data_IF_342261982185
#
_entry.id   IF_342261982185
#
_cell.length_a   1.000
_cell.length_b   1.000
_cell.length_c   1.000
_cell.angle_alpha   90.00
_cell.angle_beta   90.00
_cell.angle_gamma   90.00
#
_symmetry.space_group_name_H-M   'P 1'
#
loop_
_entity.id
_entity.type
_entity.pdbx_description
1 polymer ?
#
# COMPACT_ATOMS: atom_id res chain seq x y z
N UNK A 1 28.27 15.94 -18.69
CA UNK A 1 27.62 14.84 -18.75
C UNK A 1 26.71 14.45 -19.79
N UNK A 2 25.45 15.83 -19.75
CA UNK A 2 24.01 15.50 -21.14
C UNK A 2 24.76 15.67 -22.29
N UNK A 3 25.83 16.75 -22.54
CA UNK A 3 26.49 16.13 -23.87
C UNK A 3 27.03 15.09 -24.39
N UNK A 4 27.14 14.62 -23.43
CA UNK A 4 27.84 12.79 -23.98
C UNK A 4 27.21 11.99 -24.34
N UNK A 5 25.67 12.06 -23.35
CA UNK A 5 24.98 11.48 -24.02
C UNK A 5 24.13 11.35 -25.28
N UNK A 6 23.85 12.74 -25.57
CA UNK A 6 23.60 13.25 -27.18
C UNK A 6 24.20 12.54 -28.48
N UNK A 7 25.63 12.46 -28.06
CA UNK A 7 26.50 12.27 -28.84
C UNK A 7 26.82 10.58 -29.19
N UNK A 8 26.56 10.03 -28.14
CA UNK A 8 26.33 8.00 -27.98
C UNK A 8 25.10 7.78 -28.96
N UNK A 9 23.69 8.80 -28.51
CA UNK A 9 23.04 8.54 -29.05
C UNK A 9 22.52 8.72 -30.81
N UNK A 10 23.49 10.02 -31.38
CA UNK A 10 23.75 9.76 -32.62
C UNK A 10 24.62 9.01 -33.25
N UNK A 11 25.26 8.44 -32.17
CA UNK A 11 26.60 7.25 -33.25
C UNK A 11 25.76 6.40 -33.46
N UNK A 12 25.02 6.03 -32.41
CA UNK A 12 24.51 4.56 -32.38
C UNK A 12 22.87 4.87 -33.42
N UNK A 13 22.65 5.77 -33.71
CA UNK A 13 21.71 5.86 -34.78
C UNK A 13 22.33 5.45 -36.44
N UNK A 14 23.20 6.54 -36.36
CA UNK A 14 23.91 6.60 -38.01
C UNK A 14 24.23 5.04 -38.19
N UNK A 15 25.00 4.98 -36.93
CA UNK A 15 25.52 3.20 -37.53
C UNK A 15 24.43 2.19 -37.51
N UNK A 16 23.39 2.53 -36.97
CA UNK A 16 22.49 1.53 -37.27
C UNK A 16 21.83 2.20 -38.67
N UNK A 17 22.01 3.17 -39.14
CA UNK A 17 21.68 3.65 -40.35
C UNK A 17 22.34 2.65 -41.63
N UNK A 18 23.45 2.60 -41.15
CA UNK A 18 24.88 2.01 -41.71
C UNK A 18 24.50 0.68 -41.90
N UNK A 19 23.85 0.26 -40.70
CA UNK A 19 24.01 -1.42 -41.01
C UNK A 19 22.64 -1.52 -41.93
N UNK A 20 21.71 -1.04 -41.85
CA UNK A 20 20.46 -1.00 -42.74
C UNK A 20 20.20 -0.96 -43.89
N UNK A 21 22.04 -0.47 -44.17
CA UNK A 21 22.45 0.04 -45.90
C UNK A 21 23.15 -1.63 -46.49
N UNK A 22 23.62 -1.82 -45.50
CA UNK A 22 25.14 -3.08 -46.05
C UNK A 22 24.43 -4.24 -46.45
N UNK A 23 23.03 -4.45 -46.19
CA UNK A 23 22.36 -5.86 -46.36
C UNK A 23 22.91 -6.95 -45.72
N UNK A 24 23.55 -6.28 -44.48
CA UNK A 24 23.21 -7.92 -43.43
C UNK A 24 22.02 -7.90 -42.26
N UNK A 25 20.92 -8.11 -42.85
CA UNK A 25 19.84 -7.35 -42.43
C UNK A 25 19.62 -8.45 -41.16
N UNK A 26 19.94 -9.78 -41.29
CA UNK A 26 19.85 -10.78 -39.94
C UNK A 26 20.20 -10.67 -38.53
N UNK A 27 21.78 -9.92 -39.18
CA UNK A 27 22.95 -9.22 -38.37
C UNK A 27 22.10 -7.56 -37.42
N UNK A 28 21.09 -7.04 -38.36
CA UNK A 28 20.61 -5.87 -37.75
C UNK A 28 19.09 -6.17 -37.06
N UNK A 29 18.48 -7.52 -37.21
CA UNK A 29 17.39 -7.67 -37.21
C UNK A 29 17.34 -8.23 -35.31
N UNK A 30 18.92 -8.63 -35.41
CA UNK A 30 19.16 -9.25 -34.13
C UNK A 30 19.45 -8.40 -32.98
N UNK A 31 19.85 -7.05 -33.13
CA UNK A 31 20.62 -5.99 -33.32
C UNK A 31 18.99 -5.36 -32.41
N UNK A 32 18.10 -5.25 -33.50
CA UNK A 32 17.16 -4.71 -32.99
C UNK A 32 16.39 -4.97 -32.11
N UNK A 33 16.42 -7.17 -32.15
CA UNK A 33 15.84 -7.69 -31.14
C UNK A 33 16.47 -7.69 -30.01
N UNK A 34 18.04 -7.28 -29.54
CA UNK A 34 18.78 -7.39 -28.50
C UNK A 34 18.20 -5.99 -27.90
N UNK A 35 18.28 -4.79 -28.36
CA UNK A 35 18.12 -3.60 -28.36
C UNK A 35 16.50 -3.43 -28.06
N UNK A 36 15.66 -3.94 -28.12
CA UNK A 36 14.42 -3.90 -27.86
C UNK A 36 14.26 -4.56 -26.61
N UNK A 37 14.73 -5.57 -26.12
CA UNK A 37 14.93 -6.60 -24.97
C UNK A 37 15.74 -5.45 -23.86
N UNK A 38 16.74 -5.31 -24.09
CA UNK A 38 17.64 -4.31 -23.45
C UNK A 38 16.69 -2.88 -23.57
N UNK A 39 15.96 -2.51 -23.70
CA UNK A 39 14.98 -1.11 -24.29
C UNK A 39 13.61 -2.19 -22.58
N UNK A 40 13.42 -3.25 -22.82
CA UNK A 40 12.05 -3.55 -21.95
C UNK A 40 12.70 -3.83 -20.40
N UNK A 41 14.01 -4.54 -20.30
CA UNK A 41 15.05 -4.46 -19.17
C UNK A 41 14.95 -3.30 -18.23
N UNK A 42 15.21 -2.15 -19.40
CA UNK A 42 15.35 -0.51 -18.55
C UNK A 42 14.08 -0.12 -18.27
N UNK A 43 13.28 -1.09 -18.92
CA UNK A 43 12.26 0.11 -18.80
C UNK A 43 11.28 -0.75 -17.08
N UNK A 44 11.73 -1.67 -17.11
CA UNK A 44 11.10 -2.71 -15.85
C UNK A 44 12.49 -2.43 -14.52
N UNK A 45 13.92 -2.31 -15.13
CA UNK A 45 15.02 -2.13 -13.74
C UNK A 45 15.30 -0.67 -13.53
N UNK A 46 15.20 0.39 -14.50
CA UNK A 46 15.44 1.82 -14.24
C UNK A 46 14.35 2.07 -14.09
N UNK A 47 12.96 1.88 -14.21
CA UNK A 47 11.84 2.59 -13.65
C UNK A 47 12.34 2.43 -12.08
N UNK A 48 12.52 1.36 -11.41
CA UNK A 48 12.91 1.29 -9.80
C UNK A 48 14.17 2.16 -9.26
N UNK A 49 14.93 1.79 -10.25
CA UNK A 49 16.05 3.07 -9.93
C UNK A 49 16.07 4.50 -10.03
N UNK A 50 14.66 4.82 -11.49
CA UNK A 50 14.40 6.35 -11.71
C UNK A 50 13.87 6.60 -10.19
N UNK A 51 12.79 6.02 -9.42
CA UNK A 51 11.83 6.14 -8.62
C UNK A 51 12.98 6.62 -7.46
N UNK A 52 14.16 5.49 -7.14
CA UNK A 52 15.03 5.82 -6.08
C UNK A 52 16.45 6.62 -6.41
N UNK A 53 16.44 6.94 -7.91
CA UNK A 53 17.55 8.41 -8.09
C UNK A 53 16.65 9.40 -7.74
N UNK A 54 15.54 9.86 -7.73
CA UNK A 54 14.46 10.81 -7.89
C UNK A 54 14.55 11.32 -6.53
N UNK A 55 13.90 10.18 -5.70
CA UNK A 55 13.86 10.36 -4.19
C UNK A 55 14.59 10.32 -3.52
N UNK A 56 15.92 11.03 -3.54
CA UNK A 56 17.16 10.93 -2.57
C UNK A 56 16.81 11.37 -1.34
N UNK A 57 15.68 12.44 -0.86
CA UNK A 57 15.77 12.76 0.34
C UNK A 57 14.13 11.96 0.47
N UNK A 58 14.20 11.75 1.90
CA UNK A 58 13.30 10.84 2.77
C UNK A 58 12.01 11.93 3.46
N UNK A 59 12.56 12.96 3.44
CA UNK A 59 11.16 14.14 3.55
C UNK A 59 10.44 14.81 2.24
N UNK A 60 10.33 13.68 1.24
CA UNK A 60 9.38 13.52 0.20
C UNK A 60 9.20 12.21 0.19
N UNK A 61 9.07 11.34 0.59
CA UNK A 61 8.80 10.21 0.47
C UNK A 61 7.27 10.23 1.72
N UNK A 62 7.18 11.39 2.42
CA UNK A 62 5.73 12.21 2.89
C UNK A 62 5.09 12.76 1.78
N UNK A 63 5.47 13.29 0.73
CA UNK A 63 4.85 13.86 0.46
C UNK A 63 3.69 13.18 -0.91
N UNK A 64 2.30 12.89 -0.86
CA UNK A 64 1.68 12.13 -1.73
C UNK A 64 1.88 11.93 -3.02
N UNK A 65 2.67 11.29 -3.48
CA UNK A 65 3.33 11.38 -4.72
C UNK A 65 2.16 10.84 -5.68
N UNK A 66 1.53 11.14 -6.85
CA UNK A 66 0.60 10.60 -7.78
C UNK A 66 1.58 9.00 -8.32
N UNK A 67 2.77 8.45 -8.69
CA UNK A 67 2.89 7.59 -8.70
C UNK A 67 3.07 6.51 -7.44
N UNK A 68 3.25 7.46 -5.97
CA UNK A 68 3.24 5.79 -5.23
C UNK A 68 1.48 5.75 -5.08
N UNK A 69 0.32 6.45 -5.29
CA UNK A 69 -0.84 6.29 -5.63
C UNK A 69 -1.32 5.65 -6.70
N UNK A 70 -0.59 5.50 -8.10
CA UNK A 70 -0.67 4.35 -9.32
C UNK A 70 0.07 3.16 -8.71
N UNK A 71 0.69 2.98 -8.18
CA UNK A 71 1.13 1.86 -8.00
C UNK A 71 0.46 1.30 -6.72
N UNK A 72 0.31 1.81 -5.33
CA UNK A 72 -0.99 1.90 -4.57
C UNK A 72 -2.39 1.03 -5.43
N UNK A 73 -2.54 1.68 -5.76
CA UNK A 73 -3.88 1.65 -6.87
C UNK A 73 -3.92 0.01 -7.73
N UNK A 74 -2.96 0.10 -8.52
CA UNK A 74 -2.61 -0.91 -9.21
C UNK A 74 -2.31 -2.59 -8.38
N UNK A 75 -1.92 -1.90 -7.02
CA UNK A 75 -1.33 -3.20 -6.38
C UNK A 75 -2.89 -3.84 -5.53
N UNK A 76 -3.55 -2.58 -5.15
CA UNK A 76 -4.99 -3.03 -4.49
C UNK A 76 -6.13 -3.71 -5.20
N UNK A 77 -6.12 -2.79 -6.40
CA UNK A 77 -6.77 -3.75 -7.73
C UNK A 77 -6.71 -5.52 -7.78
N UNK A 78 -5.34 -5.37 -7.32
CA UNK A 78 -4.72 -6.98 -7.49
C UNK A 78 -5.07 -7.59 -6.08
N UNK A 79 -5.57 -6.95 -4.93
CA UNK A 79 -5.81 -7.44 -3.80
C UNK A 79 -7.66 -7.59 -3.92
N UNK A 80 -8.08 -7.35 -5.00
CA UNK A 80 -9.40 -7.33 -4.37
C UNK A 80 -10.16 -8.68 -4.39
N UNK A 81 -10.79 -9.23 -3.61
CA UNK A 81 -11.82 -10.46 -3.36
C UNK A 81 -12.94 -10.22 -4.49
N UNK A 82 -12.59 -11.31 -5.55
CA UNK A 82 -13.45 -10.88 -6.09
C UNK A 82 -14.68 -12.14 -6.04
N UNK A 83 -14.77 -12.57 -5.11
CA UNK A 83 -15.71 -13.59 -5.39
C UNK A 83 -15.22 -14.70 -3.54
N UNK A 84 -16.26 -14.87 -2.34
CA UNK A 84 -16.28 -15.37 -0.95
C UNK A 84 -17.13 -16.13 -1.06
N UNK A 85 -17.19 -17.36 -0.62
CA UNK A 85 -18.18 -18.13 0.20
C UNK A 85 -18.30 -17.82 1.32
N UNK A 86 -19.83 -17.50 1.73
CA UNK A 86 -20.82 -17.40 3.17
C UNK A 86 -20.67 -18.36 3.84
N UNK A 87 -20.59 -18.38 5.27
CA UNK A 87 -20.70 -19.04 5.70
C UNK A 87 -22.20 -20.07 6.02
N UNK A 88 -22.90 -19.89 5.36
CA UNK A 88 -23.80 -20.78 4.82
C UNK A 88 -23.93 -21.89 3.14
N UNK A 89 -22.24 -21.40 3.12
CA UNK A 89 -21.79 -22.21 1.83
C UNK A 89 -22.20 -21.44 0.91
N UNK A 90 -23.34 -20.44 0.36
CA UNK A 90 -23.21 -19.63 -0.92
C UNK A 90 -22.19 -18.78 -1.59
N UNK A 91 -22.54 -18.98 -2.98
CA UNK A 91 -21.34 -18.37 -3.15
C UNK A 91 -21.50 -16.78 -3.09
N UNK A 92 -20.71 -15.34 -2.83
CA UNK A 92 -20.81 -13.94 -3.05
C UNK A 92 -20.03 -13.83 -4.44
N UNK A 93 -20.18 -13.17 -4.91
CA UNK A 93 -19.25 -12.04 -6.32
C UNK A 93 -19.61 -11.00 -6.21
N UNK A 94 -20.67 -10.28 -5.83
CA UNK A 94 -20.96 -9.26 -5.56
C UNK A 94 -20.60 -8.16 -4.53
N UNK A 95 -19.61 -7.09 -4.94
CA UNK A 95 -18.70 -6.69 -4.03
C UNK A 95 -19.48 -6.30 -2.86
N UNK A 96 -20.87 -5.54 -2.87
CA UNK A 96 -21.41 -5.40 -1.80
C UNK A 96 -22.10 -6.14 -0.78
N UNK A 97 -21.86 -7.31 -1.09
CA UNK A 97 -22.37 -8.76 -0.21
C UNK A 97 -20.54 -9.11 0.33
N UNK A 98 -19.97 -9.19 -0.31
CA UNK A 98 -18.17 -9.47 0.34
C UNK A 98 -18.31 -8.54 1.65
N UNK A 99 -18.38 -7.40 0.68
CA UNK A 99 -18.26 -6.24 2.48
C UNK A 99 -19.01 -6.69 3.20
N UNK A 100 -20.50 -6.45 3.06
CA UNK A 100 -21.38 -7.27 4.22
C UNK A 100 -21.07 -8.35 4.75
N UNK A 101 -20.45 -9.44 4.38
CA UNK A 101 -20.15 -10.48 5.00
C UNK A 101 -19.13 -10.47 5.85
N UNK A 102 -18.25 -9.21 5.13
CA UNK A 102 -17.32 -8.87 5.94
C UNK A 102 -17.84 -8.11 7.22
N UNK A 103 -18.60 -7.43 7.35
CA UNK A 103 -18.76 -6.47 8.69
C UNK A 103 -19.31 -7.41 9.23
N UNK A 104 -20.62 -8.77 8.90
CA UNK A 104 -21.38 -9.64 9.79
C UNK A 104 -19.83 -10.28 10.51
N UNK A 105 -19.32 -10.39 9.85
CA UNK A 105 -18.40 -11.70 10.46
C UNK A 105 -17.17 -10.54 12.25
N UNK A 106 -16.52 -9.68 11.74
CA UNK A 106 -16.31 -8.25 12.64
C UNK A 106 -17.11 -8.17 13.81
N UNK A 107 -18.51 -8.04 13.37
CA UNK A 107 -20.00 -7.71 14.24
C UNK A 107 -19.72 -9.03 15.39
N UNK A 108 -19.68 -10.41 15.18
CA UNK A 108 -19.69 -11.08 15.82
C UNK A 108 -18.75 -11.84 16.55
N UNK A 109 -17.26 -11.65 16.14
CA UNK A 109 -15.92 -11.82 16.28
C UNK A 109 -15.75 -10.93 17.49
N UNK A 110 -16.15 -9.45 17.28
CA UNK A 110 -15.69 -8.36 18.18
C UNK A 110 -17.29 -8.35 19.45
N UNK A 111 -18.13 -9.13 19.36
CA UNK A 111 -19.42 -9.05 20.12
C UNK A 111 -18.69 -9.28 21.44
N UNK A 112 -19.33 -8.47 22.27
CA UNK A 112 -18.72 -8.72 23.42
C UNK A 112 -19.31 -9.54 24.35
N UNK A 113 -18.64 -10.47 24.53
CA UNK A 113 -18.88 -11.39 25.35
C UNK A 113 -19.44 -11.24 27.20
N UNK A 114 -18.89 -10.33 27.18
CA UNK A 114 -19.01 -9.40 29.12
C UNK A 114 -20.22 -9.21 28.88
N UNK A 115 -20.62 -9.71 29.90
CA UNK A 115 -22.12 -9.79 30.57
C UNK A 115 -21.50 -8.60 31.72
N UNK A 116 -22.13 -7.48 32.21
CA UNK A 116 -22.10 -6.90 33.17
C UNK A 116 -23.12 -7.88 34.38
N UNK A 117 -22.27 -8.74 35.15
CA UNK A 117 -23.13 -9.35 36.59
C UNK A 117 -22.65 -7.98 37.69
N UNK A 118 -23.47 -7.57 37.59
CA UNK A 118 -23.52 -6.34 38.89
C UNK A 118 -23.59 -6.91 40.21
N UNK A 119 -23.82 -8.23 40.65
CA UNK A 119 -23.89 -8.63 41.80
C UNK A 119 -22.35 -8.91 42.13
N UNK A 120 -21.98 -9.71 40.97
CA UNK A 120 -20.19 -10.04 40.88
C UNK A 120 -18.99 -9.36 41.34
N UNK A 121 -19.47 -8.23 40.42
CA UNK A 121 -18.91 -7.13 39.85
C UNK A 121 -18.90 -6.65 41.62
N UNK A 122 -20.34 -6.12 42.53
CA UNK A 122 -20.03 -5.58 43.61
C UNK A 122 -19.66 -6.88 44.49
N UNK A 123 -19.59 -8.04 44.58
CA UNK A 123 -18.69 -8.44 45.67
C UNK A 123 -17.55 -8.50 45.51
N UNK A 124 -16.82 -8.29 44.18
CA UNK A 124 -15.21 -7.81 43.97
C UNK A 124 -15.15 -6.43 44.14
N UNK A 125 -15.77 -5.87 44.43
CA UNK A 125 -15.69 -4.40 45.08
C UNK A 125 -15.94 -4.53 46.91
N UNK A 126 -16.14 -5.35 46.86
CA UNK A 126 -16.57 -5.46 48.80
C UNK A 126 -15.08 -5.59 49.38
N UNK A 127 -14.37 -4.48 50.60
CA UNK A 127 -13.79 -4.41 50.98
C UNK A 127 -12.49 -4.32 50.15
N UNK A 128 -12.35 -3.41 49.34
CA UNK A 128 -11.10 -2.59 48.49
C UNK A 128 -11.14 -1.57 49.13
N UNK A 129 -10.08 -0.71 49.41
CA UNK A 129 -10.27 0.89 49.63
C UNK A 129 -10.72 1.46 48.84
N UNK A 130 -11.86 2.32 49.05
CA UNK A 130 -12.34 2.86 48.18
C UNK A 130 -11.62 4.56 48.63
N UNK A 131 -11.96 5.26 47.81
CA UNK A 131 -11.63 6.65 47.53
C UNK A 131 -12.45 7.68 48.68
N UNK A 132 -11.94 8.33 49.54
CA UNK A 132 -12.59 9.12 50.21
C UNK A 132 -13.65 9.91 49.56
N UNK A 133 -14.84 10.53 50.07
CA UNK A 133 -15.80 11.11 49.20
C UNK A 133 -15.53 12.47 48.73
N UNK A 134 -14.71 13.31 49.09
CA UNK A 134 -13.64 14.56 49.20
C UNK A 134 -12.96 14.36 47.68
N UNK A 135 -12.17 13.19 48.03
CA UNK A 135 -11.20 13.29 46.53
C UNK A 135 -11.79 12.28 45.45
N UNK A 136 -13.32 11.65 45.84
CA UNK A 136 -14.10 11.39 44.70
C UNK A 136 -14.91 12.55 43.87
N UNK A 137 -15.00 13.67 44.47
CA UNK A 137 -15.64 14.84 43.70
C UNK A 137 -14.43 15.86 42.96
N UNK A 138 -13.58 15.27 43.44
CA UNK A 138 -12.16 16.09 42.71
C UNK A 138 -11.36 14.70 40.93
N UNK A 139 -12.08 13.55 41.34
CA UNK A 139 -11.54 12.69 40.29
C UNK A 139 -12.63 12.84 39.25
N UNK A 140 -14.35 13.22 39.38
CA UNK A 140 -15.65 13.50 38.42
C UNK A 140 -15.36 14.30 38.05
N UNK A 141 -14.27 15.75 38.61
CA UNK A 141 -14.52 16.82 37.94
C UNK A 141 -14.18 17.09 36.70
N UNK A 142 -14.34 17.72 35.85
CA UNK A 142 -13.78 18.01 34.52
C UNK A 142 -12.67 18.41 33.98
N UNK A 143 -11.73 17.34 33.16
CA UNK A 143 -10.14 17.93 33.41
C UNK A 143 -9.97 19.55 33.02
N UNK A 144 -9.13 19.71 33.51
CA UNK A 144 -8.61 21.74 32.72
C UNK A 144 -7.33 21.30 32.09
N UNK A 145 -7.25 22.32 31.35
CA UNK A 145 -6.41 22.41 30.15
C UNK A 145 -4.75 22.33 30.48
N UNK A 146 -4.83 22.30 31.82
CA UNK A 146 -3.13 22.40 32.88
C UNK A 146 -3.20 21.11 32.88
N UNK A 147 -4.02 19.88 32.75
CA UNK A 147 -3.99 18.39 33.16
C UNK A 147 -3.49 17.80 32.15
N UNK A 148 -4.03 18.32 30.65
CA UNK A 148 -3.68 18.00 29.26
C UNK A 148 -2.12 18.01 28.97
#
# INVERSE_FOLDING_TARGET
MARSLRALEREVVERQGLADSTGEREHVEGFKSKNSALSDLLGFSAQGALVRSRFQNIVKMDAPSHLFFGLDRKNGQRRLMHSLRSNVGQLLQESADIRQCAVEFYKELYRTEFRAEPEVAQSFYEGLPNVPEEDHAALEAELSAQEL
#
